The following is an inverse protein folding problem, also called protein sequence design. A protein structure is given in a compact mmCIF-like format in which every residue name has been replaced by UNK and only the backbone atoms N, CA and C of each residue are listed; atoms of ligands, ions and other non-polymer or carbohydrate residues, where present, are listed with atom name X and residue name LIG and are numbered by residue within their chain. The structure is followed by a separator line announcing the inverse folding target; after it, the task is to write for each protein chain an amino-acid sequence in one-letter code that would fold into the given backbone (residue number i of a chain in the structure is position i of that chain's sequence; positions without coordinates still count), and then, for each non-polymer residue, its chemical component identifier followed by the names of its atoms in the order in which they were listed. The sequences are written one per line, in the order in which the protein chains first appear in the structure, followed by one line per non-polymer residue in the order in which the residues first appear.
data_IF_623262697070
#
_entry.id   IF_623262697070
#
_cell.length_a   1.000
_cell.length_b   1.000
_cell.length_c   1.000
_cell.angle_alpha   90.00
_cell.angle_beta   90.00
_cell.angle_gamma   90.00
#
_symmetry.space_group_name_H-M   'P 1'
#
loop_
_entity.id
_entity.type
_entity.pdbx_description
1 polymer ?
#
# COMPACT_ATOMS: atom_id res chain seq x y z
N UNK A 1 -22.11 31.15 -40.87
CA UNK A 1 -22.95 30.36 -42.06
C UNK A 1 -22.95 31.08 -43.33
N UNK A 2 -22.09 30.84 -44.11
CA UNK A 2 -22.33 31.40 -46.01
C UNK A 2 -23.65 30.99 -46.28
N UNK A 3 -23.87 32.11 -47.09
CA UNK A 3 -24.83 31.67 -48.11
C UNK A 3 -24.41 32.15 -49.51
N UNK A 4 -24.30 31.80 -50.87
CA UNK A 4 -24.32 31.61 -52.36
C UNK A 4 -24.32 33.09 -52.99
N UNK A 5 -24.14 33.80 -52.28
CA UNK A 5 -23.39 35.33 -52.98
C UNK A 5 -22.78 36.32 -51.83
N UNK A 6 -21.49 36.33 -51.73
CA UNK A 6 -20.93 36.52 -50.90
C UNK A 6 -20.47 37.75 -50.27
N UNK A 7 -21.27 38.29 -49.12
CA UNK A 7 -20.98 39.31 -48.71
C UNK A 7 -21.39 38.84 -47.12
N UNK A 8 -20.71 39.75 -46.12
CA UNK A 8 -20.26 39.18 -44.57
C UNK A 8 -21.99 39.81 -43.95
N UNK A 9 -23.07 39.30 -43.43
CA UNK A 9 -23.62 39.64 -42.40
C UNK A 9 -23.10 40.21 -41.36
N UNK A 10 -23.84 41.22 -40.68
CA UNK A 10 -23.26 41.77 -39.11
C UNK A 10 -23.35 41.20 -37.99
N UNK A 11 -22.41 41.28 -37.05
CA UNK A 11 -22.59 40.88 -36.15
C UNK A 11 -23.82 40.27 -35.33
N UNK A 12 -24.23 39.28 -35.39
CA UNK A 12 -25.64 38.97 -34.17
C UNK A 12 -24.89 39.44 -32.48
N UNK A 13 -25.95 40.46 -31.79
CA UNK A 13 -25.79 40.61 -31.19
C UNK A 13 -26.28 39.40 -30.36
N UNK A 14 -25.26 39.37 -28.93
CA UNK A 14 -26.19 38.21 -28.05
C UNK A 14 -27.16 38.18 -27.22
N UNK A 15 -28.65 38.80 -27.95
CA UNK A 15 -29.81 38.80 -26.77
C UNK A 15 -30.66 37.55 -27.35
N UNK A 16 -30.21 36.41 -28.24
CA UNK A 16 -30.68 35.52 -28.24
C UNK A 16 -30.33 34.64 -27.02
N UNK A 17 -30.97 34.65 -25.90
CA UNK A 17 -30.73 33.61 -25.49
C UNK A 17 -31.64 31.93 -25.61
N UNK A 18 -29.94 31.10 -25.57
CA UNK A 18 -30.24 29.48 -26.11
C UNK A 18 -31.20 29.48 -24.63
N UNK A 19 -32.34 29.31 -24.72
CA UNK A 19 -33.32 28.68 -23.46
C UNK A 19 -32.75 27.45 -23.31
N UNK A 20 -32.49 26.94 -21.92
CA UNK A 20 -32.10 25.84 -21.17
C UNK A 20 -33.22 24.71 -22.01
N UNK A 21 -32.58 23.81 -23.02
CA UNK A 21 -33.66 22.94 -23.38
C UNK A 21 -33.76 21.96 -22.10
N UNK A 22 -34.93 21.77 -20.78
CA UNK A 22 -35.35 20.92 -20.02
C UNK A 22 -34.59 19.74 -20.49
N UNK A 23 -33.78 18.91 -19.46
CA UNK A 23 -32.98 17.87 -19.40
C UNK A 23 -34.85 17.04 -19.47
N UNK A 24 -34.28 15.86 -20.35
CA UNK A 24 -35.26 14.82 -20.50
C UNK A 24 -35.18 13.66 -19.35
N UNK A 25 -36.05 13.55 -17.90
CA UNK A 25 -36.09 12.89 -17.09
C UNK A 25 -35.99 11.11 -17.08
N UNK A 26 -36.66 10.97 -18.54
CA UNK A 26 -36.73 9.55 -18.93
C UNK A 26 -35.47 8.90 -20.18
N UNK A 27 -34.40 10.00 -20.31
CA UNK A 27 -33.01 9.70 -20.93
C UNK A 27 -32.67 7.79 -20.76
N UNK A 28 -32.25 7.18 -20.91
CA UNK A 28 -31.32 5.92 -20.37
C UNK A 28 -30.40 6.38 -20.38
N UNK A 29 -29.68 7.53 -20.58
CA UNK A 29 -28.17 8.03 -19.91
C UNK A 29 -28.40 8.90 -18.95
N UNK A 30 -29.54 9.51 -18.15
CA UNK A 30 -29.87 10.59 -17.61
C UNK A 30 -29.17 9.81 -16.39
N UNK A 31 -28.09 10.58 -15.43
CA UNK A 31 -27.49 10.61 -14.32
C UNK A 31 -27.41 11.88 -13.53
N UNK A 32 -27.84 11.98 -12.64
CA UNK A 32 -28.44 12.75 -11.58
C UNK A 32 -27.11 13.59 -10.61
N UNK A 33 -26.02 12.56 -11.10
CA UNK A 33 -24.70 13.22 -10.23
C UNK A 33 -24.03 14.06 -11.54
N UNK A 34 -24.18 13.93 -12.67
CA UNK A 34 -23.63 14.50 -13.63
C UNK A 34 -24.10 15.87 -13.51
N UNK A 35 -24.89 16.35 -13.09
CA UNK A 35 -25.80 17.39 -12.93
C UNK A 35 -25.17 18.72 -12.26
N UNK A 36 -24.57 18.22 -11.03
CA UNK A 36 -24.10 18.47 -10.41
C UNK A 36 -22.52 18.93 -10.86
N UNK A 37 -21.71 18.44 -11.81
CA UNK A 37 -20.52 18.95 -12.20
C UNK A 37 -20.58 19.71 -13.38
N UNK A 38 -22.11 20.01 -13.88
CA UNK A 38 -21.98 21.36 -14.81
C UNK A 38 -22.38 22.37 -14.21
N UNK A 39 -21.71 22.59 -12.95
CA UNK A 39 -21.65 24.15 -12.40
C UNK A 39 -20.70 24.92 -12.31
N UNK A 40 -19.41 25.08 -12.79
CA UNK A 40 -18.24 25.53 -12.65
C UNK A 40 -17.91 25.85 -14.18
N UNK A 41 -17.05 26.73 -13.93
CA UNK A 41 -16.13 27.31 -14.90
C UNK A 41 -14.56 26.36 -14.65
N UNK A 42 -14.01 25.50 -15.31
CA UNK A 42 -12.65 25.34 -15.39
C UNK A 42 -11.66 26.24 -15.75
N UNK A 43 -11.14 27.42 -14.40
CA UNK A 43 -10.10 27.74 -14.38
C UNK A 43 -8.76 27.28 -15.22
N UNK A 44 -7.78 27.63 -16.41
CA UNK A 44 -7.06 27.24 -17.01
C UNK A 44 -5.55 27.88 -15.91
N UNK A 45 -5.41 29.18 -15.47
CA UNK A 45 -4.76 30.09 -14.83
C UNK A 45 -4.91 30.09 -13.36
N UNK A 46 -4.18 30.05 -12.45
CA UNK A 46 -3.86 30.48 -10.92
C UNK A 46 -3.66 31.95 -10.90
N UNK A 47 -4.26 32.75 -10.44
CA UNK A 47 -4.79 33.72 -9.42
C UNK A 47 -6.04 34.41 -9.42
N UNK A 48 -6.91 33.94 -7.75
CA UNK A 48 -7.97 34.84 -8.03
C UNK A 48 -8.32 34.39 -6.48
N UNK A 49 -8.11 35.11 -5.46
CA UNK A 49 -8.70 34.74 -3.93
C UNK A 49 -10.37 34.75 -4.13
N UNK A 50 -10.99 34.53 -2.85
CA UNK A 50 -12.12 33.87 -2.34
C UNK A 50 -12.92 35.35 -1.51
N UNK A 51 -13.83 35.60 -1.23
CA UNK A 51 -14.76 35.82 0.46
C UNK A 51 -16.09 35.80 0.04
N UNK A 52 -16.85 34.49 0.51
CA UNK A 52 -18.41 34.57 0.81
C UNK A 52 -19.03 34.58 0.13
N UNK A 53 -20.48 33.34 -0.18
CA UNK A 53 -21.73 33.15 -0.01
C UNK A 53 -22.73 33.93 -0.96
N UNK A 54 -23.44 33.11 -0.85
CA UNK A 54 -25.46 32.90 -1.70
C UNK A 54 -25.31 33.55 -2.58
N UNK A 55 -25.79 32.50 -3.57
CA UNK A 55 -27.03 32.19 -4.35
C UNK A 55 -26.85 31.54 -5.86
N UNK A 56 -27.61 30.74 -6.33
CA UNK A 56 -27.84 30.13 -7.76
C UNK A 56 -26.88 30.48 -9.14
N UNK A 57 -26.39 29.24 -9.61
CA UNK A 57 -26.29 28.86 -11.20
C UNK A 57 -25.56 29.46 -11.72
N UNK A 58 -25.14 30.50 -11.42
CA UNK A 58 -24.22 31.38 -12.85
C UNK A 58 -22.90 31.67 -11.91
N UNK A 59 -21.89 30.99 -13.07
CA UNK A 59 -20.85 31.19 -12.62
C UNK A 59 -19.93 32.60 -12.51
N UNK A 60 -20.57 33.56 -11.66
CA UNK A 60 -20.71 34.73 -12.12
C UNK A 60 -21.19 35.72 -10.50
N UNK A 61 -20.50 36.31 -9.54
CA UNK A 61 -21.53 36.96 -8.45
C UNK A 61 -21.82 37.84 -8.83
N UNK A 62 -22.93 38.65 -8.85
CA UNK A 62 -23.31 39.76 -9.42
C UNK A 62 -22.95 40.53 -8.29
N UNK A 63 -22.57 40.54 -7.13
CA UNK A 63 -22.62 41.70 -5.84
C UNK A 63 -20.88 41.52 -5.80
N UNK A 64 -19.82 40.74 -5.70
CA UNK A 64 -18.48 41.30 -6.47
C UNK A 64 -17.98 41.19 -7.77
N UNK A 65 -18.85 41.21 -8.51
CA UNK A 65 -18.27 41.62 -9.73
C UNK A 65 -17.67 40.85 -10.90
N UNK A 66 -17.25 39.43 -9.61
CA UNK A 66 -16.26 38.20 -10.22
C UNK A 66 -16.50 37.14 -10.54
N UNK A 67 -16.03 36.33 -11.45
CA UNK A 67 -16.41 35.21 -11.90
C UNK A 67 -15.84 34.30 -10.61
N UNK A 68 -16.86 32.84 -10.68
CA UNK A 68 -16.73 31.89 -9.73
C UNK A 68 -15.79 31.08 -10.53
N UNK A 69 -14.90 30.29 -10.59
CA UNK A 69 -14.10 29.27 -10.41
C UNK A 69 -14.73 28.09 -9.75
N UNK A 70 -14.46 27.00 -9.67
CA UNK A 70 -14.65 25.26 -9.66
C UNK A 70 -13.52 25.04 -9.43
N UNK A 71 -13.90 24.01 -8.77
CA UNK A 71 -11.94 22.41 -8.62
C UNK A 71 -11.76 22.57 -10.39
N UNK A 72 -10.19 22.20 -10.48
CA UNK A 72 -9.64 22.66 -11.54
C UNK A 72 -9.45 21.09 -12.29
N UNK A 73 -10.49 20.41 -11.83
CA UNK A 73 -10.84 18.83 -12.45
C UNK A 73 -12.29 18.25 -11.90
N UNK A 74 -13.10 18.05 -12.59
CA UNK A 74 -13.89 17.22 -12.32
C UNK A 74 -13.85 16.11 -11.22
N UNK A 75 -15.29 15.85 -10.34
CA UNK A 75 -14.66 14.60 -9.39
C UNK A 75 -14.27 13.62 -9.77
N UNK A 76 -14.69 12.56 -11.19
CA UNK A 76 -14.30 11.71 -11.81
C UNK A 76 -12.94 11.29 -12.09
N UNK A 77 -12.45 12.92 -12.96
CA UNK A 77 -11.06 13.28 -13.20
C UNK A 77 -10.13 13.48 -11.95
N UNK A 78 -11.04 13.36 -10.97
CA UNK A 78 -10.08 13.53 -9.53
C UNK A 78 -9.90 12.17 -9.36
N UNK A 79 -10.80 11.23 -9.04
CA UNK A 79 -10.46 9.84 -9.08
C UNK A 79 -9.77 9.32 -9.81
N UNK A 80 -9.47 9.60 -10.78
CA UNK A 80 -8.48 8.73 -11.72
C UNK A 80 -7.17 8.92 -11.36
N UNK A 81 -6.71 10.39 -11.67
CA UNK A 81 -5.72 11.09 -11.20
C UNK A 81 -5.41 10.28 -9.54
N UNK A 82 -5.92 10.74 -8.83
CA UNK A 82 -5.67 9.85 -7.60
C UNK A 82 -5.26 8.43 -7.45
N UNK A 83 -6.67 7.60 -8.27
CA UNK A 83 -6.03 5.98 -8.42
C UNK A 83 -4.33 6.14 -8.79
N UNK A 84 -4.12 6.62 -9.99
CA UNK A 84 -2.98 6.69 -10.89
C UNK A 84 -1.89 7.04 -9.82
N UNK A 85 -1.86 7.90 -9.40
CA UNK A 85 -1.00 8.35 -7.93
C UNK A 85 -0.82 7.13 -6.82
N UNK A 86 -1.86 6.74 -6.31
CA UNK A 86 -1.71 5.54 -4.91
C UNK A 86 -1.48 4.26 -5.96
N UNK A 87 -1.40 4.18 -7.07
CA UNK A 87 -0.67 2.83 -8.01
C UNK A 87 0.77 2.96 -8.12
N UNK A 88 0.91 4.30 -8.35
CA UNK A 88 2.12 4.46 -8.63
C UNK A 88 3.23 5.06 -7.48
N UNK A 89 2.42 4.80 -6.10
CA UNK A 89 3.25 5.05 -4.77
C UNK A 89 3.12 3.49 -3.82
N UNK A 90 2.23 2.51 -4.74
CA UNK A 90 2.89 1.07 -4.37
C UNK A 90 3.89 0.77 -5.21
N UNK A 91 4.30 0.96 -5.92
CA UNK A 91 5.60 0.68 -7.05
C UNK A 91 6.84 1.46 -6.17
N UNK A 92 6.50 3.03 -6.08
CA UNK A 92 7.80 3.89 -5.66
C UNK A 92 7.96 4.13 -4.28
N UNK A 93 6.86 3.55 -3.00
CA UNK A 93 6.76 3.71 -1.89
C UNK A 93 7.01 5.32 -1.76
N UNK A 94 7.34 6.63 -2.70
CA UNK A 94 7.32 7.72 -2.45
C UNK A 94 6.16 8.55 -2.24
N UNK A 95 5.82 9.39 -1.07
CA UNK A 95 5.01 9.86 -0.26
C UNK A 95 4.92 11.16 -0.79
N UNK A 96 6.01 11.68 -1.00
CA UNK A 96 6.37 12.81 -1.09
C UNK A 96 5.58 13.44 -2.18
N UNK A 97 5.72 12.38 -3.90
CA UNK A 97 5.59 12.62 -4.66
C UNK A 97 3.54 12.46 -4.93
N UNK A 98 3.25 11.38 -4.01
CA UNK A 98 1.92 11.66 -3.61
C UNK A 98 1.35 13.16 -3.70
N UNK A 99 1.75 13.96 -2.16
CA UNK A 99 1.42 15.08 -1.48
C UNK A 99 1.15 16.33 -2.44
N UNK A 100 3.06 16.01 -3.72
CA UNK A 100 2.88 17.29 -4.90
C UNK A 100 1.47 16.73 -5.96
N UNK A 101 1.68 15.79 -5.97
CA UNK A 101 0.45 15.24 -7.42
C UNK A 101 -1.08 15.79 -6.31
N UNK A 102 -1.38 15.59 -4.75
CA UNK A 102 -2.63 16.34 -4.62
C UNK A 102 -2.59 17.91 -4.24
N UNK A 103 -1.69 18.36 -4.05
CA UNK A 103 -1.31 19.73 -4.65
C UNK A 103 -2.02 20.79 -5.88
N UNK A 104 -1.19 19.71 -6.83
CA UNK A 104 -0.80 20.37 -7.81
C UNK A 104 -2.17 20.18 -8.55
N UNK A 105 -3.23 19.60 -8.01
CA UNK A 105 -4.45 18.98 -8.46
C UNK A 105 -5.38 20.53 -8.66
N UNK A 106 -5.18 20.97 -7.24
CA UNK A 106 -5.86 22.45 -7.00
C UNK A 106 -7.25 21.56 -6.71
N UNK A 107 -7.75 20.27 -5.99
CA UNK A 107 -9.58 19.98 -5.92
C UNK A 107 -9.68 20.04 -4.38
N UNK A 108 -9.39 20.87 -3.62
CA UNK A 108 -10.09 20.90 -2.02
C UNK A 108 -11.18 20.03 -1.47
N UNK A 109 -11.86 20.50 -2.29
CA UNK A 109 -13.42 19.67 -1.96
C UNK A 109 -13.54 18.18 -2.52
N UNK A 110 -12.13 18.12 -3.06
CA UNK A 110 -12.42 16.42 -3.25
C UNK A 110 -11.35 15.64 -2.46
N UNK A 111 -10.85 16.58 -1.44
CA UNK A 111 -10.24 15.59 -0.11
C UNK A 111 -10.41 14.51 0.34
N UNK A 112 -11.55 14.45 0.81
CA UNK A 112 -11.99 13.17 1.34
C UNK A 112 -12.30 12.03 0.62
N UNK A 113 -12.24 12.34 -1.21
CA UNK A 113 -12.28 10.71 -1.85
C UNK A 113 -10.70 10.01 -1.80
N UNK A 114 -9.63 11.03 -1.43
CA UNK A 114 -8.46 10.35 -1.57
C UNK A 114 -8.58 9.56 -0.69
N UNK A 115 -8.77 9.53 0.76
CA UNK A 115 -8.63 8.74 1.91
C UNK A 115 -9.65 7.15 1.12
N UNK A 116 -10.97 7.29 0.65
CA UNK A 116 -11.99 6.54 0.59
C UNK A 116 -10.91 5.62 -0.72
N UNK A 117 -10.46 6.67 -1.66
CA UNK A 117 -10.14 5.71 -2.80
C UNK A 117 -8.61 5.20 -2.03
N UNK A 118 -7.81 5.46 -1.68
CA UNK A 118 -6.35 5.03 -0.71
C UNK A 118 -6.75 3.95 -0.22
N UNK A 119 -7.85 3.68 0.77
CA UNK A 119 -7.97 2.64 1.31
C UNK A 119 -8.80 1.11 0.52
N UNK A 120 -10.12 1.80 -0.36
CA UNK A 120 -10.60 0.91 -1.67
C UNK A 120 -9.77 0.21 -2.06
N UNK A 121 -8.40 0.99 -3.02
CA UNK A 121 -7.67 0.76 -4.32
C UNK A 121 -6.82 -0.68 -3.16
N UNK A 122 -6.23 -0.37 -1.85
CA UNK A 122 -6.08 -1.37 -1.27
C UNK A 122 -6.67 -2.49 -0.82
N UNK A 123 -7.60 -2.28 -0.57
CA UNK A 123 -8.43 -3.84 -0.09
C UNK A 123 -8.23 -5.21 -1.11
N UNK A 124 -8.42 -5.15 -2.19
CA UNK A 124 -8.12 -5.86 -3.63
C UNK A 124 -6.80 -6.58 -3.38
N UNK A 125 -5.97 -5.80 -2.40
CA UNK A 125 -4.22 -5.79 -2.37
C UNK A 125 -3.51 -6.67 -1.58
N UNK A 126 -2.43 -7.12 -1.64
CA UNK A 126 -1.54 -7.46 -0.45
C UNK A 126 -1.61 -6.56 0.61
N UNK A 127 -1.44 -7.25 1.85
CA UNK A 127 -0.77 -6.42 3.54
C UNK A 127 -0.04 -5.39 3.07
N UNK A 128 1.06 -5.70 2.12
CA UNK A 128 2.07 -4.58 1.82
C UNK A 128 1.41 -3.14 1.60
N UNK A 129 0.32 -3.54 0.71
CA UNK A 129 -0.41 -1.96 -0.04
C UNK A 129 -1.40 -1.39 0.87
N UNK A 130 -1.80 -2.38 1.80
CA UNK A 130 -2.37 -1.80 3.47
C UNK A 130 -1.23 -1.46 4.32
N UNK A 131 -0.45 -1.74 4.50
CA UNK A 131 0.55 -0.63 5.25
C UNK A 131 0.92 0.22 4.91
N UNK A 132 1.49 0.34 3.07
CA UNK A 132 1.93 1.97 2.25
C UNK A 132 0.34 2.47 2.86
N UNK A 133 -0.77 2.04 2.55
CA UNK A 133 -1.73 3.46 2.66
C UNK A 133 -1.79 3.45 4.03
N UNK A 134 -1.39 2.68 4.92
CA UNK A 134 -1.60 3.38 6.33
C UNK A 134 -0.80 4.26 6.77
N UNK A 135 0.78 4.25 6.05
CA UNK A 135 2.08 5.15 5.88
C UNK A 135 1.50 6.65 5.66
N UNK A 136 0.51 6.18 4.11
CA UNK A 136 0.64 7.40 3.14
C UNK A 136 -0.48 8.59 4.12
N UNK A 137 -1.59 7.97 4.69
CA UNK A 137 -2.52 8.20 5.24
C UNK A 137 -2.02 9.24 6.37
N UNK A 138 -0.65 8.66 6.91
CA UNK A 138 -0.13 9.88 7.54
C UNK A 138 0.58 10.83 7.20
N UNK A 139 1.28 10.49 6.48
CA UNK A 139 2.04 11.36 5.70
C UNK A 139 1.32 12.46 4.77
N UNK A 140 -0.30 11.89 4.31
CA UNK A 140 -1.05 13.13 4.09
C UNK A 140 -1.61 14.07 5.12
N UNK A 141 -1.23 13.70 6.22
CA UNK A 141 -1.73 14.26 7.64
C UNK A 141 -0.80 15.02 8.54
N UNK A 142 -0.99 16.80 9.11
CA UNK A 142 -1.95 17.44 8.89
C UNK A 142 -2.51 18.11 7.50
N UNK A 143 -1.27 17.39 6.45
CA UNK A 143 -1.12 18.35 5.26
C UNK A 143 -0.56 17.85 4.31
N UNK A 144 -1.50 17.68 2.58
CA UNK A 144 -2.46 18.01 2.47
C UNK A 144 -4.10 18.28 2.97
N UNK A 145 -3.86 17.26 3.84
CA UNK A 145 -5.67 16.81 3.99
C UNK A 145 -5.20 17.08 5.75
N UNK A 146 -6.65 18.15 5.79
CA UNK A 146 -6.92 18.33 7.23
C UNK A 146 -7.73 17.21 7.84
N UNK A 147 -8.03 17.90 9.38
CA UNK A 147 -8.83 16.62 10.41
C UNK A 147 -10.06 16.02 9.68
N UNK A 148 -10.94 17.39 9.12
CA UNK A 148 -12.30 17.22 8.30
C UNK A 148 -12.53 16.58 7.38
N UNK A 149 -10.84 16.42 6.33
CA UNK A 149 -10.91 15.52 4.90
C UNK A 149 -10.80 13.96 5.51
N UNK A 150 -10.16 13.84 6.41
CA UNK A 150 -9.86 12.62 7.18
C UNK A 150 -11.13 12.20 7.70
N UNK A 151 -11.86 13.04 8.74
CA UNK A 151 -12.98 11.82 8.89
C UNK A 151 -14.31 11.89 7.91
N UNK A 152 -14.20 12.79 7.30
CA UNK A 152 -15.66 12.84 5.73
C UNK A 152 -14.82 11.50 4.94
N UNK A 153 -13.60 11.31 4.53
CA UNK A 153 -13.25 10.48 3.49
C UNK A 153 -13.81 8.95 4.56
N UNK A 154 -13.44 8.73 5.58
CA UNK A 154 -13.60 7.08 6.50
C UNK A 154 -15.22 7.31 6.10
N UNK A 155 -15.91 8.32 6.45
CA UNK A 155 -17.47 8.29 6.37
C UNK A 155 -17.92 8.08 5.07
N UNK A 156 -17.40 8.41 3.99
CA UNK A 156 -17.35 8.29 2.44
C UNK A 156 -17.07 6.46 2.60
N UNK A 157 -15.66 5.86 2.72
CA UNK A 157 -15.59 4.53 2.81
C UNK A 157 -16.47 3.89 3.40
N UNK A 158 -17.26 4.21 4.49
CA UNK A 158 -17.94 3.71 5.60
C UNK A 158 -19.43 3.88 5.15
N UNK A 159 -20.01 4.33 3.70
CA UNK A 159 -21.08 4.72 3.41
C UNK A 159 -21.00 3.37 2.06
N UNK A 160 -19.52 3.38 1.70
CA UNK A 160 -19.72 2.42 0.38
C UNK A 160 -19.81 0.90 0.76
N UNK A 161 -19.09 0.46 2.03
CA UNK A 161 -19.18 -0.59 2.59
C UNK A 161 -19.78 -1.98 2.03
N UNK A 162 -21.07 -1.87 2.18
CA UNK A 162 -21.81 -3.04 1.40
C UNK A 162 -21.41 -3.11 -0.10
N UNK A 163 -21.28 -2.50 -0.95
CA UNK A 163 -20.95 -2.35 -2.24
C UNK A 163 -18.68 -2.77 -2.33
N UNK A 164 -18.18 -2.74 -1.35
CA UNK A 164 -17.37 -2.62 -1.46
C UNK A 164 -16.83 -4.38 -0.92
N UNK A 165 -18.18 -5.00 0.33
CA UNK A 165 -18.11 -6.78 0.73
C UNK A 165 -18.82 -7.19 -0.50
N UNK A 166 -19.35 -6.65 -1.45
CA UNK A 166 -19.46 -8.03 -2.66
C UNK A 166 -18.56 -8.12 -3.37
N UNK A 167 -17.49 -7.46 -3.63
CA UNK A 167 -15.91 -7.37 -4.41
C UNK A 167 -15.14 -8.34 -3.07
N UNK A 168 -15.10 -7.83 -2.38
CA UNK A 168 -14.68 -8.32 -0.84
C UNK A 168 -14.90 -8.47 0.31
N UNK A 169 -15.27 -9.95 0.56
CA UNK A 169 -15.78 -10.67 1.59
C UNK A 169 -15.47 -10.03 3.39
N UNK A 170 -13.90 -9.73 2.89
CA UNK A 170 -13.17 -9.48 4.37
C UNK A 170 -13.16 -8.19 4.35
N UNK A 171 -13.66 -7.18 4.08
CA UNK A 171 -13.88 -5.92 3.68
C UNK A 171 -14.08 -5.20 5.02
N UNK A 172 -15.13 -5.66 5.62
CA UNK A 172 -15.63 -4.98 7.22
C UNK A 172 -14.18 -5.34 7.72
N UNK A 173 -13.60 -6.02 8.16
CA UNK A 173 -12.40 -6.47 8.80
C UNK A 173 -11.24 -5.33 8.67
N UNK A 174 -10.88 -5.49 7.20
CA UNK A 174 -9.70 -5.02 6.94
C UNK A 174 -10.21 -2.73 6.91
N UNK A 175 -11.27 -2.84 6.74
CA UNK A 175 -11.21 -1.24 7.34
C UNK A 175 -11.29 -0.92 8.63
N UNK A 176 -11.87 -1.88 9.31
CA UNK A 176 -11.82 -2.33 11.01
C UNK A 176 -10.36 -1.96 11.31
N UNK A 177 -9.16 -2.50 10.30
CA UNK A 177 -8.09 -2.89 10.95
C UNK A 177 -7.33 -1.20 10.47
N UNK A 178 -8.22 -0.12 9.11
CA UNK A 178 -7.43 0.90 9.05
C UNK A 178 -7.99 1.91 9.91
N UNK A 179 -8.73 1.98 10.59
CA UNK A 179 -9.74 2.44 11.77
C UNK A 179 -8.78 2.38 12.73
N UNK A 180 -8.70 1.37 13.62
CA UNK A 180 -7.85 1.45 14.52
C UNK A 180 -6.45 1.50 13.84
N UNK A 181 -5.75 1.51 13.36
CA UNK A 181 -4.35 2.09 12.95
C UNK A 181 -4.50 3.32 12.81
N UNK A 182 -5.72 4.24 12.08
CA UNK A 182 -5.65 5.71 11.88
C UNK A 182 -5.88 6.18 13.07
N UNK A 183 -6.55 5.72 14.69
CA UNK A 183 -6.39 6.12 15.17
C UNK A 183 -5.20 5.99 16.26
N UNK A 184 -4.31 5.09 16.31
CA UNK A 184 -3.16 4.86 16.82
C UNK A 184 -2.03 5.70 16.01
N UNK A 185 -2.07 6.05 14.48
CA UNK A 185 -1.08 6.96 13.81
C UNK A 185 -1.68 8.35 14.61
N UNK A 186 -2.49 8.96 14.92
CA UNK A 186 -3.04 10.01 15.36
C UNK A 186 -3.68 10.75 14.13
N UNK A 187 -3.97 10.06 12.97
CA UNK A 187 -5.18 10.44 11.63
C UNK A 187 -6.01 10.33 12.05
N UNK A 188 -7.10 10.30 12.97
CA UNK A 188 -8.22 9.96 13.34
C UNK A 188 -8.39 10.21 14.86
N UNK A 189 -9.04 11.62 15.07
CA UNK A 189 -9.15 11.00 16.48
C UNK A 189 -10.53 10.02 17.39
N UNK A 190 -10.16 9.43 18.37
CA UNK A 190 -10.76 8.65 19.10
C UNK A 190 -12.22 8.43 18.95
N UNK A 191 -12.42 10.15 19.33
CA UNK A 191 -14.01 10.74 19.28
C UNK A 191 -14.52 10.03 18.15
N UNK A 192 -13.85 9.71 16.97
CA UNK A 192 -14.83 9.66 15.79
C UNK A 192 -14.97 7.76 16.14
N UNK A 193 -14.88 6.93 16.36
CA UNK A 193 -15.27 5.98 17.24
C UNK A 193 -16.56 5.92 18.09
N UNK A 194 -16.56 7.12 18.51
CA UNK A 194 -17.81 6.48 19.77
C UNK A 194 -19.05 7.28 19.37
N UNK A 195 -18.71 8.07 18.45
CA UNK A 195 -20.20 8.66 17.94
C UNK A 195 -21.44 8.24 16.75
N UNK A 196 -21.50 6.75 16.95
CA UNK A 196 -22.65 5.71 16.11
C UNK A 196 -23.29 5.57 17.02
N UNK A 197 -25.12 5.66 16.55
CA UNK A 197 -26.13 5.04 17.01
C UNK A 197 -26.76 3.85 16.82
N UNK A 198 -25.42 2.71 16.19
CA UNK A 198 -25.96 1.53 15.95
C UNK A 198 -27.13 1.38 15.00
N UNK A 199 -26.92 2.22 13.75
CA UNK A 199 -28.07 2.06 12.62
C UNK A 199 -27.28 2.37 11.20
N UNK A 200 -25.72 2.63 11.20
CA UNK A 200 -25.19 2.81 10.02
C UNK A 200 -24.59 1.03 9.43
N UNK A 201 -24.05 1.17 8.48
CA UNK A 201 -23.72 -0.08 8.35
C UNK A 201 -22.75 -0.11 8.57
N UNK A 202 -21.63 0.70 8.54
CA UNK A 202 -20.50 0.38 9.44
C UNK A 202 -20.10 0.67 10.88
N UNK A 203 -21.22 0.10 11.51
CA UNK A 203 -21.40 0.15 12.78
C UNK A 203 -20.23 -1.54 13.24
N UNK A 204 -20.44 -2.37 12.20
CA UNK A 204 -19.55 -3.60 12.56
C UNK A 204 -18.26 -3.56 12.53
N UNK A 205 -17.94 -2.54 11.77
CA UNK A 205 -16.80 -2.30 11.51
C UNK A 205 -15.87 -1.16 12.75
N UNK A 206 -16.20 -0.51 13.11
CA UNK A 206 -16.25 0.53 14.48
C UNK A 206 -16.14 -0.39 15.32
N UNK A 207 -16.98 -1.52 15.58
CA UNK A 207 -17.05 -2.22 16.88
C UNK A 207 -15.36 -3.44 16.65
N UNK A 208 -15.27 -3.66 15.77
CA UNK A 208 -13.51 -4.26 15.08
C UNK A 208 -12.55 -3.21 15.40
N UNK A 209 -12.78 -2.18 15.27
CA UNK A 209 -11.34 -1.17 16.00
C UNK A 209 -11.56 -0.66 17.25
N UNK A 210 -12.79 -0.98 17.93
CA UNK A 210 -12.87 -0.58 19.19
C UNK A 210 -11.77 -1.96 19.72
N UNK A 211 -12.35 -3.07 19.33
CA UNK A 211 -12.17 -4.39 20.17
C UNK A 211 -10.65 -4.55 19.84
N UNK A 212 -9.90 -3.79 18.64
CA UNK A 212 -8.47 -3.56 18.76
C UNK A 212 -7.53 -2.88 19.53
N UNK A 213 -8.65 -1.45 19.66
CA UNK A 213 -7.70 -0.59 20.72
C UNK A 213 -7.64 -0.68 21.65
N UNK A 214 -8.73 -1.73 22.00
CA UNK A 214 -9.22 -2.00 23.87
C UNK A 214 -7.62 -3.41 24.33
N UNK A 215 -7.30 -3.46 22.94
CA UNK A 215 -5.85 -5.04 23.16
C UNK A 215 -5.01 -4.30 24.51
N UNK A 216 -4.32 -5.27 25.18
CA UNK A 216 -2.99 -5.13 25.85
C UNK A 216 -2.03 -4.72 24.95
N UNK A 217 -1.09 -3.78 24.72
CA UNK A 217 -0.25 -3.35 23.54
C UNK A 217 -0.59 -3.22 22.74
N UNK A 218 -2.07 -2.52 22.83
CA UNK A 218 -2.47 -2.65 21.20
C UNK A 218 -1.98 -1.38 19.97
N UNK A 219 -1.38 -0.45 20.44
CA UNK A 219 -0.22 0.55 19.76
C UNK A 219 0.98 -0.50 19.17
N UNK A 220 1.98 -0.88 19.60
CA UNK A 220 2.89 -1.45 19.01
C UNK A 220 2.50 -3.06 18.13
N UNK A 221 1.08 -3.52 18.23
CA UNK A 221 0.64 -4.70 17.45
C UNK A 221 -0.43 -4.15 16.10
N UNK A 222 -0.73 -2.99 16.40
CA UNK A 222 -1.40 -1.41 15.54
C UNK A 222 -0.41 -1.79 14.30
N UNK A 223 0.55 -1.47 15.13
CA UNK A 223 2.09 -0.99 13.69
C UNK A 223 2.33 -2.30 13.08
N UNK A 224 1.83 -3.30 13.54
CA UNK A 224 2.00 -4.78 12.50
C UNK A 224 0.66 -5.49 12.20
N UNK A 225 -0.29 -4.32 12.11
CA UNK A 225 -1.83 -5.24 12.01
C UNK A 225 -2.12 -5.99 10.69
N UNK A 226 -1.02 -5.38 9.59
CA UNK A 226 -1.37 -5.91 8.35
C UNK A 226 -0.33 -7.56 7.95
N UNK A 227 -0.05 -7.60 9.31
CA UNK A 227 1.40 -9.02 9.12
C UNK A 227 2.74 -8.38 8.57
N UNK A 228 4.02 -8.91 7.81
CA UNK A 228 4.66 -9.17 8.01
C UNK A 228 5.22 -9.05 6.46
N UNK A 229 4.38 -8.26 5.52
CA UNK A 229 3.79 -7.99 3.96
C UNK A 229 4.95 -6.30 3.75
N UNK A 230 5.90 -6.67 3.12
CA UNK A 230 6.80 -5.60 2.19
C UNK A 230 6.62 -4.26 2.40
N UNK A 231 6.42 -3.90 3.20
CA UNK A 231 6.43 -2.51 3.73
C UNK A 231 7.64 -1.91 4.77
N UNK A 232 8.34 -3.02 4.86
CA UNK A 232 8.99 -2.76 6.50
C UNK A 232 10.68 -2.64 5.61
N UNK A 233 11.26 -1.77 6.52
CA UNK A 233 12.98 -1.92 5.71
C UNK A 233 13.38 -3.45 5.95
N UNK A 234 14.44 -2.79 5.04
CA UNK A 234 15.03 -4.53 4.42
C UNK A 234 15.76 -5.08 5.94
N UNK A 235 16.26 -4.09 6.87
CA UNK A 235 16.57 -4.70 7.99
C UNK A 235 16.59 -5.03 8.88
N UNK A 236 14.59 -4.48 9.00
CA UNK A 236 13.65 -5.53 9.58
C UNK A 236 13.51 -6.98 9.40
N UNK A 237 13.54 -6.99 7.89
CA UNK A 237 13.31 -8.56 7.63
C UNK A 237 14.61 -8.86 7.72
N UNK A 238 15.34 -8.75 7.27
CA UNK A 238 17.11 -9.67 7.72
C UNK A 238 16.50 -9.97 9.28
N UNK A 239 16.48 -8.99 10.21
CA UNK A 239 16.46 -9.60 11.62
C UNK A 239 15.14 -10.76 11.73
N UNK A 240 14.09 -10.55 10.90
CA UNK A 240 13.14 -11.67 11.27
C UNK A 240 13.97 -13.43 10.28
N UNK A 241 14.60 -13.02 9.48
CA UNK A 241 15.31 -14.55 8.53
C UNK A 241 15.85 -14.52 9.95
N UNK A 242 16.56 -13.62 10.20
CA UNK A 242 17.96 -14.40 11.79
C UNK A 242 17.02 -15.32 13.04
N UNK A 243 16.06 -14.64 13.07
CA UNK A 243 15.08 -14.90 14.44
C UNK A 243 14.79 -15.85 14.20
N UNK A 244 14.11 -16.37 12.95
CA UNK A 244 13.70 -17.85 12.30
C UNK A 244 14.48 -19.14 12.09
N UNK A 245 15.92 -18.45 11.61
CA UNK A 245 16.82 -19.34 11.26
C UNK A 245 17.66 -19.91 12.54
N UNK A 246 17.58 -19.18 13.80
CA UNK A 246 17.89 -19.39 15.02
C UNK A 246 17.00 -20.27 15.60
N UNK A 247 15.58 -20.00 15.56
CA UNK A 247 14.45 -20.67 16.29
C UNK A 247 14.41 -22.28 15.44
N UNK A 248 14.79 -22.27 14.28
CA UNK A 248 14.96 -23.61 13.67
C UNK A 248 16.21 -24.22 14.19
N UNK A 249 17.19 -23.49 14.68
CA UNK A 249 18.51 -24.21 14.50
C UNK A 249 18.01 -24.73 15.94
N UNK A 250 17.13 -24.31 17.07
CA UNK A 250 16.96 -24.29 18.52
C UNK A 250 15.87 -25.64 18.17
N UNK A 251 15.02 -25.69 17.81
CA UNK A 251 13.88 -26.54 17.41
C UNK A 251 14.02 -27.91 16.78
N UNK A 252 14.56 -27.59 15.27
CA UNK A 252 14.66 -28.72 14.14
C UNK A 252 13.35 -28.71 13.88
N UNK A 253 12.30 -27.57 13.44
CA UNK A 253 10.91 -28.19 13.23
C UNK A 253 11.23 -27.43 11.60
N UNK A 254 11.16 -28.31 10.73
CA UNK A 254 11.19 -27.97 9.53
C UNK A 254 10.07 -27.64 8.98
N UNK A 255 8.39 -28.28 8.89
CA UNK A 255 7.18 -27.78 8.96
C UNK A 255 7.20 -26.30 8.85
N UNK A 256 7.55 -25.76 10.67
CA UNK A 256 7.33 -24.47 11.20
C UNK A 256 8.20 -23.56 10.28
N UNK A 257 9.42 -23.95 10.36
CA UNK A 257 10.27 -22.93 9.60
C UNK A 257 9.73 -22.37 7.91
N UNK A 258 9.16 -23.58 7.18
CA UNK A 258 8.76 -23.32 6.08
C UNK A 258 7.57 -22.75 5.92
N UNK A 259 6.21 -22.88 7.32
CA UNK A 259 5.08 -22.04 7.45
C UNK A 259 5.78 -20.83 7.64
N UNK A 260 6.36 -20.08 8.10
CA UNK A 260 7.11 -18.95 8.70
C UNK A 260 7.86 -18.02 7.49
N UNK A 261 8.73 -19.27 6.51
CA UNK A 261 9.41 -18.40 5.39
C UNK A 261 8.17 -18.03 4.22
N UNK A 262 7.26 -18.70 4.52
CA UNK A 262 5.60 -18.59 3.01
C UNK A 262 5.15 -17.43 3.60
N UNK A 263 4.72 -17.21 4.91
CA UNK A 263 4.43 -16.23 5.63
C UNK A 263 5.01 -14.70 5.22
N UNK A 264 6.31 -14.59 5.21
CA UNK A 264 7.31 -13.41 4.80
C UNK A 264 7.12 -12.90 3.80
N UNK A 265 6.18 -13.88 2.61
CA UNK A 265 6.37 -12.95 1.22
C UNK A 265 7.42 -12.95 0.53
N UNK A 266 8.41 -13.06 0.99
CA UNK A 266 9.42 -12.58 0.27
C UNK A 266 10.21 -13.23 -0.83
N UNK A 267 10.00 -13.80 -1.64
CA UNK A 267 9.97 -14.92 -2.70
C UNK A 267 11.58 -14.67 -3.32
N UNK A 268 11.51 -13.21 -3.47
CA UNK A 268 12.53 -12.76 -4.41
C UNK A 268 13.95 -12.23 -3.73
N UNK A 269 13.94 -12.75 -2.24
CA UNK A 269 14.55 -11.84 -1.26
C UNK A 269 15.30 -13.57 -0.12
N UNK A 270 14.97 -14.74 -0.96
CA UNK A 270 15.27 -15.80 -0.31
C UNK A 270 16.58 -16.21 -0.25
N UNK A 271 17.35 -15.39 -1.05
CA UNK A 271 18.95 -15.86 -1.23
C UNK A 271 19.24 -15.15 -0.49
N UNK A 272 18.75 -14.08 0.82
CA UNK A 272 19.34 -13.53 1.67
C UNK A 272 18.88 -14.56 2.65
N UNK A 273 18.06 -15.50 2.70
CA UNK A 273 17.40 -16.25 4.04
C UNK A 273 18.49 -17.39 3.64
N UNK A 274 19.18 -17.65 2.29
CA UNK A 274 20.16 -18.75 2.15
C UNK A 274 21.73 -18.02 3.31
N UNK A 275 21.97 -17.06 2.93
CA UNK A 275 23.32 -16.41 2.47
C UNK A 275 23.20 -16.34 4.52
N UNK A 276 22.26 -15.44 5.13
CA UNK A 276 21.90 -15.43 6.78
C UNK A 276 22.27 -17.16 7.32
N UNK A 277 21.51 -17.88 6.94
CA UNK A 277 21.67 -19.60 7.55
C UNK A 277 22.87 -19.78 7.64
N UNK A 278 23.36 -19.91 6.57
CA UNK A 278 24.58 -20.42 6.38
C UNK A 278 25.83 -20.06 7.48
N UNK A 279 25.70 -18.57 7.08
CA UNK A 279 26.37 -17.77 8.35
C UNK A 279 26.30 -17.84 9.63
N UNK A 280 24.85 -17.90 10.30
CA UNK A 280 24.44 -18.41 11.75
C UNK A 280 25.22 -19.44 12.11
N UNK A 281 24.78 -21.41 11.13
CA UNK A 281 25.12 -22.36 11.27
C UNK A 281 26.83 -21.90 11.49
N UNK A 282 27.44 -21.54 10.44
CA UNK A 282 28.96 -21.56 10.47
C UNK A 282 29.27 -21.01 11.61
N UNK A 283 28.98 -19.80 12.31
CA UNK A 283 29.21 -19.17 13.32
C UNK A 283 29.30 -19.89 14.85
N UNK A 284 27.90 -20.76 15.03
CA UNK A 284 27.18 -21.63 15.77
C UNK A 284 28.79 -22.75 15.63
N UNK A 285 28.75 -23.65 14.44
CA UNK A 285 29.69 -24.33 14.93
C UNK A 285 31.02 -24.00 14.99
N UNK A 286 31.61 -22.91 14.39
CA UNK A 286 33.00 -22.34 14.70
C UNK A 286 33.14 -22.14 15.94
N UNK A 287 32.17 -22.17 16.92
CA UNK A 287 32.23 -21.83 18.16
C UNK A 287 32.50 -22.66 19.21
N UNK A 288 31.86 -23.79 18.74
CA UNK A 288 31.84 -25.31 19.50
C UNK A 288 31.70 -26.55 18.39
N UNK A 289 33.16 -26.67 18.81
CA UNK A 289 33.63 -28.35 18.21
C UNK A 289 33.30 -29.24 18.99
N UNK A 290 32.51 -29.30 19.90
CA UNK A 290 31.76 -30.36 20.75
C UNK A 290 30.16 -31.15 20.70
N UNK A 291 29.65 -30.34 19.74
CA UNK A 291 28.29 -30.59 19.77
C UNK A 291 28.36 -31.89 18.11
N UNK A 292 27.42 -33.02 18.83
CA UNK A 292 26.87 -34.22 18.00
C UNK A 292 26.05 -33.98 17.12
N UNK A 293 25.71 -32.57 16.67
CA UNK A 293 24.53 -32.06 15.81
C UNK A 293 25.59 -31.01 14.84
N UNK A 294 25.96 -30.93 13.74
CA UNK A 294 26.50 -30.04 13.47
C UNK A 294 25.36 -29.02 12.47
N UNK A 295 25.31 -27.51 12.94
CA UNK A 295 23.73 -26.87 12.93
C UNK A 295 24.27 -26.81 11.10
N UNK A 296 25.46 -26.79 10.33
CA UNK A 296 25.53 -26.81 9.44
C UNK A 296 24.68 -27.91 8.46
N UNK A 297 24.57 -29.07 8.68
CA UNK A 297 23.68 -30.24 8.46
C UNK A 297 22.42 -29.62 8.68
N UNK A 298 22.13 -29.50 10.13
CA UNK A 298 20.23 -28.91 9.74
C UNK A 298 20.20 -27.25 8.37
N UNK A 299 20.78 -26.98 8.71
CA UNK A 299 20.40 -25.71 7.41
C UNK A 299 20.60 -26.20 6.23
N UNK A 300 21.57 -27.33 5.60
CA UNK A 300 21.76 -28.00 5.09
C UNK A 300 20.11 -28.81 4.34
N UNK A 301 19.90 -29.81 5.50
CA UNK A 301 18.30 -30.30 5.74
C UNK A 301 17.33 -29.11 5.58
N UNK A 302 17.30 -28.31 5.59
CA UNK A 302 16.45 -27.15 5.72
C UNK A 302 16.44 -27.01 4.31
N UNK A 303 17.11 -25.88 3.43
CA UNK A 303 17.22 -25.75 1.80
C UNK A 303 16.66 -27.03 0.99
N UNK A 304 16.97 -28.28 1.60
CA UNK A 304 16.67 -29.15 1.32
C UNK A 304 15.77 -29.17 1.36
N UNK A 305 14.91 -29.53 2.13
CA UNK A 305 13.17 -29.61 2.28
C UNK A 305 12.82 -27.58 1.50
N UNK A 306 13.02 -27.36 1.61
CA UNK A 306 12.09 -25.58 1.27
C UNK A 306 12.39 -26.38 -0.12
N UNK A 307 13.64 -26.77 -1.06
CA UNK A 307 13.55 -26.42 -2.37
C UNK A 307 12.46 -27.79 -3.12
N UNK A 308 12.60 -28.88 -1.88
CA UNK A 308 11.78 -29.91 -2.88
C UNK A 308 10.43 -29.63 -2.32
N UNK A 309 9.74 -28.61 -1.20
CA UNK A 309 8.01 -27.97 -1.55
C UNK A 309 7.77 -26.93 -2.30
N UNK A 310 9.33 -26.26 -2.86
CA UNK A 310 8.93 -25.40 -3.74
C UNK A 310 8.64 -23.97 -3.28
N UNK A 311 9.18 -24.01 -2.07
CA UNK A 311 9.27 -22.50 -1.71
C UNK A 311 10.49 -21.57 -1.67
N UNK A 312 11.58 -22.58 -1.71
CA UNK A 312 12.83 -21.73 -2.08
C UNK A 312 13.04 -22.27 -3.39
N UNK A 313 13.53 -21.40 -4.77
CA UNK A 313 14.06 -22.23 -5.55
C UNK A 313 15.48 -22.20 -5.94
N UNK A 314 16.04 -22.67 -6.40
CA UNK A 314 17.26 -23.75 -6.71
C UNK A 314 18.34 -22.18 -6.79
N UNK A 315 17.77 -21.53 -7.94
CA UNK A 315 18.45 -19.97 -7.60
C UNK A 315 18.68 -19.22 -7.06
N UNK A 316 17.44 -19.19 -5.87
CA UNK A 316 17.82 -18.43 -4.85
C UNK A 316 18.70 -18.80 -3.87
N UNK A 317 18.91 -20.01 -3.70
CA UNK A 317 20.08 -21.28 -3.08
C UNK A 317 21.42 -21.13 -3.46
N UNK A 318 21.47 -20.91 -4.76
CA UNK A 318 22.45 -20.60 -5.66
C UNK A 318 23.15 -19.15 -6.27
N UNK A 319 21.85 -17.75 -5.49
CA UNK A 319 22.57 -16.56 -5.92
C UNK A 319 23.30 -16.57 -4.42
N UNK A 320 21.80 -17.20 -3.33
CA UNK A 320 22.90 -16.96 -2.01
C UNK A 320 24.15 -17.55 -1.66
N UNK A 321 24.65 -18.37 -1.96
CA UNK A 321 25.97 -19.15 -1.96
C UNK A 321 26.72 -18.18 -2.36
N UNK A 322 26.92 -17.77 -3.75
CA UNK A 322 27.61 -17.31 -4.34
C UNK A 322 27.42 -15.78 -3.77
N UNK A 323 26.86 -15.15 -3.31
CA UNK A 323 26.76 -13.48 -2.29
C UNK A 323 27.48 -14.29 -1.19
N UNK A 324 27.27 -15.22 -0.17
CA UNK A 324 28.44 -15.57 0.65
C UNK A 324 29.48 -16.22 0.38
N UNK A 325 30.27 -16.59 -0.72
CA UNK A 325 31.38 -16.52 -1.34
C UNK A 325 32.21 -15.81 -1.32
N UNK A 326 31.16 -14.24 -2.13
CA UNK A 326 31.97 -12.93 -2.05
C UNK A 326 32.17 -12.14 -0.60
N UNK A 327 31.61 -12.53 0.62
CA UNK A 327 31.83 -12.05 1.45
C UNK A 327 32.47 -13.12 2.63
N UNK A 328 33.10 -14.03 1.64
CA UNK A 328 33.85 -15.11 2.52
C UNK A 328 35.58 -14.69 3.28
N UNK A 329 35.91 -13.27 2.56
CA UNK A 329 37.05 -13.23 3.17
C UNK A 329 37.50 -12.38 4.86
N UNK A 330 35.51 -12.13 4.31
CA UNK A 330 35.50 -11.10 5.73
C UNK A 330 34.89 -12.01 6.84
N UNK A 331 34.14 -13.05 6.63
CA UNK A 331 33.94 -14.41 7.53
C UNK A 331 34.85 -15.00 8.28
N UNK A 332 36.07 -15.12 7.13
CA UNK A 332 37.23 -15.85 7.94
C UNK A 332 37.65 -14.85 9.07
N UNK A 333 37.58 -13.71 9.34
CA UNK A 333 37.96 -13.15 9.99
C UNK A 333 37.23 -13.26 11.75
N UNK A 334 36.51 -13.87 11.84
CA UNK A 334 35.60 -14.41 12.70
C UNK A 334 35.70 -15.92 13.17
N UNK A 335 35.32 -16.86 11.63
CA UNK A 335 35.80 -17.84 11.87
C UNK A 335 36.42 -18.54 10.66
N UNK A 336 37.66 -18.78 11.17
CA UNK A 336 38.79 -19.16 10.45
C UNK A 336 38.56 -20.68 9.50
N UNK A 337 37.98 -21.49 10.19
CA UNK A 337 37.23 -22.68 9.47
C UNK A 337 36.21 -22.24 8.02
N UNK A 338 35.81 -20.88 7.97
CA UNK A 338 34.81 -20.70 6.88
C UNK A 338 34.83 -21.08 5.94
N UNK A 339 35.70 -21.22 5.25
CA UNK A 339 36.01 -21.73 3.78
C UNK A 339 35.88 -23.12 3.70
N UNK A 340 36.39 -23.77 4.64
CA UNK A 340 36.03 -25.36 4.78
C UNK A 340 34.67 -26.00 4.70
N UNK A 341 34.15 -25.10 5.79
CA UNK A 341 32.72 -25.65 6.05
C UNK A 341 31.67 -24.91 5.16
N UNK A 342 31.77 -24.12 4.28
CA UNK A 342 31.47 -23.45 3.04
C UNK A 342 31.13 -24.35 1.72
N UNK A 343 32.51 -25.09 1.94
CA UNK A 343 33.02 -26.11 0.55
C UNK A 343 31.87 -27.31 1.00
N UNK A 344 31.70 -28.05 2.41
CA UNK A 344 31.09 -28.81 3.07
C UNK A 344 29.57 -28.64 2.53
N UNK A 345 29.16 -27.26 2.87
CA UNK A 345 27.45 -27.12 2.63
C UNK A 345 27.23 -27.36 1.27
N UNK A 346 28.21 -26.48 0.55
CA UNK A 346 27.70 -26.53 -0.81
C UNK A 346 28.14 -28.00 -1.75
N UNK A 347 28.68 -28.91 -0.70
CA UNK A 347 28.04 -31.08 -1.07
C UNK A 347 27.01 -31.10 -0.49
N UNK A 348 26.81 -30.68 0.82
CA UNK A 348 25.35 -31.68 1.01
C UNK A 348 23.90 -30.36 0.54
N UNK A 349 23.97 -29.88 -0.07
CA UNK A 349 23.17 -28.68 -0.71
C UNK A 349 23.16 -29.46 -2.00
N UNK A 350 24.48 -30.04 -2.58
CA UNK A 350 24.06 -30.38 -3.84
C UNK A 350 23.40 -31.88 -3.67
N UNK A 351 23.78 -32.62 -3.03
CA UNK A 351 23.41 -34.26 -2.90
C UNK A 351 21.83 -34.18 -2.26
N UNK A 352 21.56 -32.94 -0.87
CA UNK A 352 19.81 -32.50 -0.91
C UNK A 352 19.44 -31.97 -2.11
N UNK A 353 19.63 -31.85 -3.77
CA UNK A 353 18.94 -32.11 -5.12
C UNK A 353 19.14 -30.02 -4.46
N UNK A 354 19.14 -29.18 -4.13
CA UNK A 354 19.71 -27.82 -3.90
C UNK A 354 20.47 -26.83 -4.52
N UNK A 355 21.37 -27.67 -5.09
CA UNK A 355 22.27 -27.51 -6.73
C UNK A 355 22.26 -28.24 -7.79
N UNK A 356 22.58 -27.50 -8.89
CA UNK A 356 22.74 -27.90 -9.82
C UNK A 356 24.26 -29.18 -9.83
N UNK A 357 24.33 -30.06 -10.11
CA UNK A 357 25.67 -31.03 -10.41
C UNK A 357 26.96 -30.02 -10.74
N UNK A 358 28.13 -29.82 -10.45
CA UNK A 358 29.47 -29.66 -10.23
C UNK A 358 29.15 -30.11 -12.14
N UNK A 359 28.64 -29.31 -12.94
CA UNK A 359 29.32 -29.45 -14.55
C UNK A 359 31.01 -28.96 -14.92
N UNK A 360 31.45 -30.47 -14.31
CA UNK A 360 33.09 -30.37 -14.96
C UNK A 360 33.06 -30.17 -16.44
N UNK A 361 33.17 -28.79 -16.90
CA UNK A 361 33.88 -28.59 -18.13
C UNK A 361 35.19 -29.89 -18.46
N UNK A 362 35.24 -30.93 -19.30
CA UNK A 362 36.45 -31.07 -19.62
C UNK A 362 37.25 -30.66 -20.80
#
# INVERSE_FOLDING_TARGET
MFNRKGKWVDAMDGSDAIAALPIDKDDPLYDEEEIESGRYVLSSTADADITSLNATVNGYDPVAEKAVYGPMLTLAEFKIRISDAIREYFDSADADEVVRGIEEMKCQDYHPEVVKRAISVSLDKGPRERELISRLLTCLHPYPLADQDLEAGFELLLDSLDDLCIDIPDAKSMIGSFLARAVVDEVLPPAFLSNRNNTHPGDGVVEKAVSLLSREHCTARLEKVWGPGDGRPVSELKAEMDQLLKEYLLSRELDEAASCIREMKASHFHHELVKRGVTIAMEEDGLDHTSNSSSLDAMAALFSFLVRNAIVSEFQVSKGISRLRKILPDLKLDVPAAPAMLDEFEEMAREGGCLPAKTTNC
#
